data_IF_447107048741
#
_entry.id   IF_447107048741
#
_cell.length_a   1.000
_cell.length_b   1.000
_cell.length_c   1.000
_cell.angle_alpha   90.00
_cell.angle_beta   90.00
_cell.angle_gamma   90.00
#
_symmetry.space_group_name_H-M   'P 1'
#
loop_
_entity.id
_entity.type
_entity.pdbx_description
1 polymer ?
#
# COMPACT_ATOMS: atom_id res chain seq x y z
N UNK A 1 -0.86 -6.57 35.98
CA UNK A 1 -1.14 -5.38 36.19
C UNK A 1 -2.37 -5.05 35.34
N UNK A 2 -3.83 -5.26 35.79
CA UNK A 2 -4.58 -4.90 35.14
C UNK A 2 -5.48 -3.60 34.98
N UNK A 3 -6.11 -3.48 33.66
CA UNK A 3 -7.18 -2.72 33.79
C UNK A 3 -8.07 -2.97 32.22
N UNK A 4 -8.78 -3.65 32.58
CA UNK A 4 -10.05 -3.37 32.44
C UNK A 4 -10.68 -2.95 31.04
N UNK A 5 -11.26 -4.15 30.15
CA UNK A 5 -12.53 -4.63 30.41
C UNK A 5 -13.89 -3.51 30.46
N UNK A 6 -13.94 -2.88 29.44
CA UNK A 6 -15.21 -2.09 28.93
C UNK A 6 -15.09 -1.64 27.67
N UNK A 7 -15.63 -2.70 26.61
CA UNK A 7 -16.08 -2.57 25.53
C UNK A 7 -17.06 -3.88 25.17
N UNK A 8 -18.07 -4.05 26.26
CA UNK A 8 -19.18 -4.91 25.82
C UNK A 8 -20.51 -4.17 26.93
N UNK A 9 -21.27 -3.93 25.44
CA UNK A 9 -22.36 -3.20 25.87
C UNK A 9 -22.21 -1.57 25.11
N UNK A 10 -22.21 -1.85 24.06
CA UNK A 10 -23.23 -0.80 23.11
C UNK A 10 -23.42 -1.49 21.66
N UNK A 11 -23.80 -2.19 21.32
CA UNK A 11 -23.98 -2.91 19.63
C UNK A 11 -25.50 -3.21 19.60
N UNK A 12 -26.25 -2.27 19.88
CA UNK A 12 -28.18 -2.31 19.80
C UNK A 12 -27.98 -0.56 19.29
N UNK A 13 -28.00 0.19 18.10
CA UNK A 13 -28.74 1.06 17.56
C UNK A 13 -27.96 1.63 16.57
N UNK A 14 -27.58 1.15 15.59
CA UNK A 14 -27.64 2.00 13.64
C UNK A 14 -28.12 1.18 12.89
N UNK A 15 -29.29 0.29 13.14
CA UNK A 15 -30.36 0.03 11.80
C UNK A 15 -31.37 0.81 11.36
N UNK A 16 -31.21 2.09 11.99
CA UNK A 16 -32.43 2.94 11.29
C UNK A 16 -31.71 4.09 10.29
N UNK A 17 -31.51 4.23 9.29
CA UNK A 17 -31.30 5.78 8.33
C UNK A 17 -31.08 4.83 6.76
N UNK A 18 -32.14 4.33 6.72
CA UNK A 18 -32.73 3.98 4.88
C UNK A 18 -33.67 5.18 4.37
N UNK A 19 -33.51 6.49 4.23
CA UNK A 19 -34.19 7.44 3.40
C UNK A 19 -34.49 7.51 2.30
N UNK A 20 -35.78 7.81 1.94
CA UNK A 20 -36.27 7.19 0.34
C UNK A 20 -35.91 8.86 -0.44
N UNK A 21 -35.84 8.25 -1.72
CA UNK A 21 -36.19 9.02 -2.85
C UNK A 21 -37.26 8.68 -3.24
N UNK A 22 -38.61 9.47 -3.36
CA UNK A 22 -39.76 9.48 -4.32
C UNK A 22 -39.70 9.89 -5.32
N UNK A 23 -40.02 8.95 -6.90
CA UNK A 23 -40.16 9.50 -7.71
C UNK A 23 -40.69 8.83 -8.40
N UNK A 24 -42.33 9.15 -8.56
CA UNK A 24 -43.32 8.67 -9.68
C UNK A 24 -42.92 8.74 -10.82
N UNK A 25 -43.38 7.84 -11.92
CA UNK A 25 -44.30 7.22 -12.79
C UNK A 25 -44.54 6.25 -13.20
N UNK A 26 -45.89 5.94 -13.49
CA UNK A 26 -46.61 4.59 -13.36
C UNK A 26 -46.41 4.17 -14.62
N UNK A 27 -45.84 3.17 -14.88
CA UNK A 27 -46.22 1.77 -16.13
C UNK A 27 -46.73 0.53 -15.23
N UNK A 28 -47.27 -0.63 -15.73
CA UNK A 28 -47.76 -1.01 -15.13
C UNK A 28 -47.25 -2.36 -14.59
N UNK A 29 -46.50 -2.77 -13.58
CA UNK A 29 -45.36 -3.64 -12.40
C UNK A 29 -46.37 -5.22 -12.53
N UNK A 30 -46.11 -6.00 -12.90
CA UNK A 30 -46.43 -7.48 -12.59
C UNK A 30 -46.73 -7.57 -11.00
N UNK A 31 -47.31 -8.20 -10.30
CA UNK A 31 -47.73 -7.70 -8.65
C UNK A 31 -46.28 -8.76 -8.11
N UNK A 32 -46.21 -9.60 -8.46
CA UNK A 32 -45.02 -10.29 -8.09
C UNK A 32 -43.70 -9.71 -7.66
N UNK A 33 -43.17 -8.75 -8.23
CA UNK A 33 -42.17 -7.94 -8.24
C UNK A 33 -42.88 -6.30 -7.53
N UNK A 34 -43.68 -6.65 -6.83
CA UNK A 34 -43.19 -5.51 -5.55
C UNK A 34 -42.98 -5.60 -4.27
N UNK A 35 -42.38 -6.72 -4.11
CA UNK A 35 -41.53 -7.59 -2.65
C UNK A 35 -40.10 -7.70 -2.40
N UNK A 36 -39.57 -7.40 -3.42
CA UNK A 36 -38.30 -7.80 -3.70
C UNK A 36 -38.00 -7.26 -3.03
N UNK A 37 -36.92 -7.22 -2.12
CA UNK A 37 -35.83 -5.91 -1.26
C UNK A 37 -34.72 -7.03 -0.30
N UNK A 38 -33.40 -6.58 -1.14
CA UNK A 38 -32.66 -6.95 -0.22
C UNK A 38 -31.21 -6.07 -0.29
N UNK A 39 -30.15 -6.60 0.40
CA UNK A 39 -28.84 -5.72 0.38
C UNK A 39 -27.91 -7.14 1.01
N UNK A 40 -26.73 -7.01 0.19
CA UNK A 40 -25.47 -7.89 0.69
C UNK A 40 -24.66 -7.03 0.23
N UNK A 41 -23.54 -6.81 1.67
CA UNK A 41 -22.72 -6.22 1.35
C UNK A 41 -21.42 -6.78 2.19
N UNK A 42 -19.76 -7.03 1.29
CA UNK A 42 -18.77 -7.14 1.96
C UNK A 42 -17.98 -6.35 2.12
N UNK A 43 -17.50 -6.77 3.59
CA UNK A 43 -16.34 -5.63 4.19
C UNK A 43 -17.11 -4.75 4.33
N UNK A 44 -18.55 -4.42 4.84
CA UNK A 44 -18.77 -3.19 5.52
C UNK A 44 -19.64 -3.75 7.29
N UNK A 45 -18.94 -2.93 8.34
CA UNK A 45 -20.03 -2.35 8.58
C UNK A 45 -19.74 -0.65 8.37
N UNK A 46 -20.77 -0.04 8.24
CA UNK A 46 -21.25 1.25 7.17
C UNK A 46 -20.15 2.86 7.90
N UNK A 47 -19.33 2.16 9.12
CA UNK A 47 -19.13 2.90 10.08
C UNK A 47 -17.16 2.18 9.77
N UNK A 48 -16.85 1.91 9.13
CA UNK A 48 -15.78 1.16 8.83
C UNK A 48 -15.16 0.54 9.97
N UNK A 49 -15.66 0.36 11.07
CA UNK A 49 -15.26 -0.97 12.43
C UNK A 49 -14.67 -1.80 11.79
N UNK A 50 -15.74 -2.78 10.84
CA UNK A 50 -15.14 -4.02 10.58
C UNK A 50 -14.08 -4.46 10.10
N UNK A 51 -13.70 -3.50 8.79
CA UNK A 51 -13.32 -3.19 7.77
C UNK A 51 -12.76 -1.62 7.50
N UNK A 52 -11.78 -1.39 6.95
CA UNK A 52 -11.00 -0.37 6.51
C UNK A 52 -10.93 0.07 4.66
N UNK A 53 -11.18 -0.96 4.13
CA UNK A 53 -11.35 -0.52 2.48
C UNK A 53 -13.10 -0.96 2.63
N UNK A 54 -12.97 -0.15 0.99
CA UNK A 54 -14.41 0.63 0.64
C UNK A 54 -15.29 -0.93 0.74
N UNK A 55 -16.69 -0.34 0.90
CA UNK A 55 -17.61 -1.69 1.08
C UNK A 55 -17.91 -2.32 -0.44
N UNK A 56 -18.43 -3.02 -1.03
CA UNK A 56 -19.01 -3.62 -1.98
C UNK A 56 -20.26 -3.89 -1.73
N UNK A 57 -21.56 -3.46 -2.19
CA UNK A 57 -22.70 -3.63 -2.33
C UNK A 57 -23.51 -4.25 -3.14
N UNK A 58 -24.42 -5.48 -3.03
CA UNK A 58 -24.73 -5.67 -4.19
C UNK A 58 -27.06 -5.73 -3.70
N UNK A 59 -27.22 -4.14 -4.13
CA UNK A 59 -29.18 -4.40 -3.34
C UNK A 59 -30.23 -4.52 -4.19
N UNK A 60 -30.89 -4.83 -3.98
CA UNK A 60 -31.88 -4.55 -4.99
C UNK A 60 -33.32 -4.21 -4.34
N UNK A 61 -33.92 -3.23 -5.25
CA UNK A 61 -35.42 -2.86 -4.87
C UNK A 61 -36.96 -2.92 -5.80
N UNK A 62 -37.29 -4.20 -5.81
CA UNK A 62 -38.50 -4.18 -6.90
C UNK A 62 -37.42 -4.93 -8.07
N UNK A 63 -37.71 -4.06 -9.35
CA UNK A 63 -36.49 -4.84 -9.93
C UNK A 63 -35.61 -4.00 -10.45
N UNK A 64 -34.81 -2.93 -9.45
CA UNK A 64 -33.63 -2.18 -9.63
C UNK A 64 -32.61 -2.61 -8.98
N UNK A 65 -31.81 -3.59 -9.24
CA UNK A 65 -30.51 -3.58 -9.31
C UNK A 65 -29.09 -2.16 -8.87
N UNK A 66 -28.60 -2.27 -7.55
CA UNK A 66 -27.86 -1.34 -7.21
C UNK A 66 -26.78 -1.96 -6.97
N UNK A 67 -25.43 -1.65 -7.69
CA UNK A 67 -24.02 -2.32 -7.00
C UNK A 67 -23.16 -1.14 -6.84
N UNK A 68 -22.26 -1.15 -5.53
CA UNK A 68 -21.82 -0.46 -5.10
C UNK A 68 -20.02 -1.33 -5.13
N UNK A 69 -19.27 -0.51 -5.60
CA UNK A 69 -17.72 -1.00 -5.89
C UNK A 69 -17.01 0.28 -4.74
N UNK A 70 -17.06 -0.01 -3.98
CA UNK A 70 -16.09 0.50 -2.72
C UNK A 70 -14.38 0.12 -2.93
N UNK A 71 -14.10 -1.29 -3.14
CA UNK A 71 -12.87 -2.13 -3.49
C UNK A 71 -12.97 -3.12 -4.32
N UNK A 72 -12.29 -2.69 -5.27
CA UNK A 72 -11.60 -3.71 -6.54
C UNK A 72 -10.38 -4.15 -6.60
N UNK A 73 -9.78 -4.23 -5.54
CA UNK A 73 -8.23 -4.75 -5.80
C UNK A 73 -8.32 -5.89 -5.72
N UNK A 74 -9.59 -6.49 -4.75
CA UNK A 74 -9.50 -8.47 -5.12
C UNK A 74 -9.94 -8.44 -6.32
N UNK A 75 -11.37 -7.66 -7.33
CA UNK A 75 -11.29 -8.27 -8.43
C UNK A 75 -10.86 -7.54 -9.41
N UNK A 76 -9.91 -7.95 -10.54
CA UNK A 76 -9.17 -7.90 -11.03
C UNK A 76 -9.97 -7.40 -12.65
N UNK A 77 -11.17 -7.81 -12.96
CA UNK A 77 -11.92 -7.83 -13.87
C UNK A 77 -12.42 -6.25 -13.85
N UNK A 78 -12.82 -5.80 -12.37
CA UNK A 78 -13.40 -4.49 -12.24
C UNK A 78 -12.25 -3.49 -11.63
N UNK A 79 -12.50 -2.88 -13.02
CA UNK A 79 -11.55 -1.41 -12.50
C UNK A 79 -11.97 -0.03 -12.03
N UNK A 80 -11.40 0.35 -10.61
CA UNK A 80 -12.16 1.83 -10.43
C UNK A 80 -13.32 1.31 -9.22
N UNK A 81 -13.83 2.29 -8.99
CA UNK A 81 -14.92 2.48 -7.55
C UNK A 81 -16.20 3.00 -8.65
N UNK A 82 -17.12 2.87 -8.12
CA UNK A 82 -18.55 3.29 -8.51
C UNK A 82 -20.11 2.70 -7.86
N UNK A 83 -20.97 3.19 -8.27
CA UNK A 83 -22.20 2.81 -8.04
C UNK A 83 -22.61 2.64 -9.32
N UNK A 84 -23.41 1.60 -9.84
CA UNK A 84 -24.00 1.07 -11.23
C UNK A 84 -25.51 0.60 -10.93
N UNK A 85 -26.43 0.68 -11.52
CA UNK A 85 -28.24 0.88 -11.64
C UNK A 85 -28.19 0.16 -12.66
N UNK A 86 -29.18 -1.12 -12.48
CA UNK A 86 -30.01 -1.78 -13.53
C UNK A 86 -30.73 -2.05 -13.19
N UNK A 87 -32.15 -1.89 -14.33
CA UNK A 87 -33.05 -3.06 -13.91
C UNK A 87 -33.23 -4.21 -14.86
N UNK A 88 -33.90 -5.04 -13.38
CA UNK A 88 -33.56 -6.17 -13.42
C UNK A 88 -34.45 -7.22 -14.75
N UNK A 89 -33.86 -8.33 -15.28
CA UNK A 89 -35.05 -8.59 -16.60
C UNK A 89 -33.96 -10.11 -16.91
N UNK A 90 -35.02 -10.83 -16.90
CA UNK A 90 -34.55 -12.59 -17.31
C UNK A 90 -33.80 -12.93 -17.03
N UNK A 91 -32.26 -13.50 -16.84
CA UNK A 91 -32.05 -14.12 -15.70
C UNK A 91 -31.57 -13.50 -14.98
N UNK A 92 -31.02 -12.47 -15.33
CA UNK A 92 -30.88 -11.80 -13.77
C UNK A 92 -31.78 -11.07 -13.22
N UNK A 93 -33.13 -11.07 -13.01
CA UNK A 93 -34.32 -11.05 -12.75
C UNK A 93 -34.14 -12.23 -11.32
N UNK A 94 -34.24 -13.23 -12.04
CA UNK A 94 -34.31 -14.97 -11.78
C UNK A 94 -32.90 -15.31 -10.65
N UNK A 95 -31.91 -14.91 -10.94
CA UNK A 95 -30.72 -14.47 -9.94
C UNK A 95 -30.85 -13.72 -8.87
N UNK A 96 -31.76 -12.41 -8.85
CA UNK A 96 -32.06 -11.66 -7.77
C UNK A 96 -32.93 -12.53 -7.24
N UNK A 97 -34.14 -12.84 -7.17
CA UNK A 97 -35.13 -13.77 -6.79
C UNK A 97 -34.41 -15.17 -6.07
N UNK A 98 -34.17 -15.65 -6.72
CA UNK A 98 -33.25 -17.12 -5.90
C UNK A 98 -32.61 -16.37 -5.09
N UNK A 99 -31.26 -15.15 -5.53
CA UNK A 99 -30.60 -14.66 -3.47
C UNK A 99 -31.61 -14.33 -2.86
N UNK A 100 -33.14 -13.43 -3.02
CA UNK A 100 -33.56 -13.21 -2.14
C UNK A 100 -34.35 -14.44 -1.33
N UNK A 101 -34.58 -15.43 -1.87
CA UNK A 101 -35.12 -16.68 -1.22
C UNK A 101 -34.17 -17.07 0.03
N UNK A 102 -32.46 -17.59 -0.77
CA UNK A 102 -31.45 -17.57 0.00
C UNK A 102 -31.47 -17.07 1.24
N UNK A 103 -31.34 -15.47 1.39
CA UNK A 103 -31.14 -14.96 2.31
C UNK A 103 -32.72 -14.86 3.31
N UNK A 104 -33.55 -15.38 2.98
CA UNK A 104 -34.33 -15.43 3.71
C UNK A 104 -34.84 -17.24 4.19
N UNK A 105 -33.46 -17.83 3.84
CA UNK A 105 -33.62 -18.88 4.53
C UNK A 105 -33.57 -19.64 5.61
N UNK A 106 -34.17 -20.58 6.51
CA UNK A 106 -33.92 -20.79 7.84
C UNK A 106 -32.23 -20.85 7.86
N UNK A 107 -32.13 -19.94 9.31
CA UNK A 107 -30.63 -19.76 9.96
C UNK A 107 -30.01 -21.04 10.26
N UNK A 108 -28.83 -21.77 10.15
CA UNK A 108 -27.78 -22.65 10.94
C UNK A 108 -27.02 -22.37 12.33
N UNK A 109 -27.66 -22.47 13.57
CA UNK A 109 -27.27 -22.09 15.33
C UNK A 109 -25.40 -22.94 15.12
N UNK A 110 -25.10 -23.72 14.07
CA UNK A 110 -23.82 -24.33 14.17
C UNK A 110 -23.36 -24.44 13.04
N UNK A 111 -23.25 -23.28 11.97
CA UNK A 111 -22.38 -22.65 11.35
C UNK A 111 -21.31 -22.64 11.34
N UNK A 112 -20.39 -23.41 10.07
CA UNK A 112 -18.79 -23.45 10.32
C UNK A 112 -18.18 -22.24 9.50
N UNK A 113 -19.18 -21.52 9.20
CA UNK A 113 -18.55 -19.94 8.42
C UNK A 113 -18.14 -18.82 8.88
N UNK A 114 -17.06 -18.73 8.40
CA UNK A 114 -16.25 -17.52 9.35
C UNK A 114 -16.42 -16.01 8.46
N UNK A 115 -17.24 -16.10 7.28
CA UNK A 115 -17.34 -15.03 6.35
C UNK A 115 -18.17 -14.26 7.13
N UNK A 116 -17.39 -12.44 7.44
CA UNK A 116 -18.49 -11.79 8.22
C UNK A 116 -18.98 -10.65 7.51
N UNK A 117 -19.67 -11.18 6.16
CA UNK A 117 -20.39 -10.47 5.44
C UNK A 117 -21.95 -10.30 5.74
N UNK A 118 -22.56 -8.64 5.72
CA UNK A 118 -24.20 -8.45 6.57
C UNK A 118 -25.18 -8.73 4.91
N UNK A 119 -25.90 -9.15 5.53
CA UNK A 119 -27.02 -9.09 4.63
C UNK A 119 -28.47 -8.40 5.51
N UNK A 120 -29.31 -7.70 4.46
CA UNK A 120 -30.42 -7.45 4.64
C UNK A 120 -31.56 -8.09 3.90
N UNK A 121 -32.87 -8.51 4.29
CA UNK A 121 -33.76 -9.13 2.91
C UNK A 121 -35.12 -9.04 3.81
N UNK A 122 -36.14 -8.52 2.69
CA UNK A 122 -37.57 -8.57 2.83
C UNK A 122 -37.91 -10.17 3.00
N UNK A 123 -38.94 -10.69 4.44
CA UNK A 123 -38.49 -12.23 4.04
C UNK A 123 -40.99 -12.39 4.62
N UNK A 124 -41.29 -11.91 3.89
CA UNK A 124 -42.70 -11.71 3.95
C UNK A 124 -42.64 -10.52 4.26
N UNK A 125 -43.29 -10.20 5.38
CA UNK A 125 -43.64 -9.17 6.38
C UNK A 125 -42.27 -8.46 6.99
N UNK A 126 -41.61 -9.35 7.41
CA UNK A 126 -40.62 -9.02 8.17
C UNK A 126 -39.40 -8.40 7.77
N UNK A 127 -38.53 -7.55 8.08
CA UNK A 127 -37.25 -7.13 7.74
C UNK A 127 -36.23 -7.48 8.43
N UNK A 128 -35.25 -8.71 8.24
CA UNK A 128 -34.18 -9.42 8.81
C UNK A 128 -32.87 -9.03 8.30
N UNK A 129 -31.99 -8.83 8.82
CA UNK A 129 -30.46 -8.69 8.97
C UNK A 129 -29.72 -8.98 9.83
N UNK A 130 -28.82 -9.51 9.19
CA UNK A 130 -27.63 -10.59 9.76
C UNK A 130 -26.49 -10.64 9.32
N UNK A 131 -25.60 -11.54 9.63
CA UNK A 131 -24.19 -11.97 8.89
C UNK A 131 -24.48 -13.08 8.37
N UNK A 132 -24.22 -13.38 7.08
CA UNK A 132 -23.96 -14.80 6.87
C UNK A 132 -23.87 -15.51 7.12
N UNK A 133 -22.86 -15.29 8.47
CA UNK A 133 -21.70 -16.72 9.29
C UNK A 133 -23.20 -17.45 10.04
N UNK A 134 -24.89 -16.86 9.84
CA UNK A 134 -25.86 -17.44 10.15
C UNK A 134 -26.44 -18.28 9.17
N UNK A 135 -26.08 -18.92 8.10
CA UNK A 135 -25.98 -19.85 7.39
C UNK A 135 -25.23 -20.90 7.32
N UNK A 136 -25.71 -22.03 6.17
CA UNK A 136 -24.84 -23.43 5.95
C UNK A 136 -24.03 -23.20 5.12
N UNK A 137 -22.11 -23.69 4.70
CA UNK A 137 -21.26 -23.49 4.16
C UNK A 137 -22.15 -23.79 2.70
N UNK A 138 -22.67 -24.22 2.44
CA UNK A 138 -23.57 -24.58 0.90
C UNK A 138 -24.38 -23.63 0.50
N UNK A 139 -24.98 -22.49 1.62
CA UNK A 139 -25.79 -22.04 1.50
C UNK A 139 -25.21 -20.37 1.37
N UNK A 140 -24.29 -20.57 1.66
CA UNK A 140 -23.19 -19.57 1.88
C UNK A 140 -22.77 -19.17 -0.24
N UNK A 141 -22.02 -20.50 -0.08
CA UNK A 141 -21.52 -20.75 -1.43
C UNK A 141 -22.80 -20.38 -2.68
N UNK A 142 -24.50 -20.32 -2.31
CA UNK A 142 -24.80 -20.20 -3.24
C UNK A 142 -24.82 -18.49 -3.48
N UNK A 143 -25.17 -18.29 -2.27
CA UNK A 143 -25.49 -16.95 -2.26
C UNK A 143 -24.04 -16.11 -3.04
N UNK A 144 -22.86 -16.34 -2.48
CA UNK A 144 -21.73 -15.81 -3.53
C UNK A 144 -21.54 -15.99 -4.62
N UNK A 145 -21.81 -17.05 -5.23
CA UNK A 145 -22.18 -17.16 -6.63
C UNK A 145 -22.82 -16.44 -6.99
N UNK A 146 -24.31 -15.96 -6.62
CA UNK A 146 -25.25 -14.72 -6.76
C UNK A 146 -25.30 -13.59 -6.74
N UNK A 147 -24.09 -13.43 -5.76
CA UNK A 147 -24.16 -12.03 -5.47
C UNK A 147 -22.77 -11.77 -6.47
N UNK A 148 -22.07 -12.34 -6.49
CA UNK A 148 -20.75 -12.06 -8.16
C UNK A 148 -21.55 -11.91 -9.04
N UNK A 149 -22.15 -12.85 -9.41
CA UNK A 149 -23.18 -13.06 -11.05
C UNK A 149 -23.93 -11.53 -11.19
N UNK A 150 -24.53 -11.12 -9.77
CA UNK A 150 -25.44 -9.90 -10.05
C UNK A 150 -24.10 -8.89 -9.88
N UNK A 151 -23.78 -8.54 -9.68
CA UNK A 151 -22.19 -7.61 -9.09
C UNK A 151 -21.66 -7.77 -10.79
N UNK A 152 -21.16 -8.38 -11.40
CA UNK A 152 -20.73 -9.04 -12.66
C UNK A 152 -21.76 -7.53 -13.80
N UNK A 153 -23.27 -8.41 -13.60
CA UNK A 153 -24.42 -7.89 -14.69
C UNK A 153 -24.51 -6.20 -14.39
N UNK A 154 -24.06 -5.51 -13.09
CA UNK A 154 -24.40 -4.31 -12.75
C UNK A 154 -23.56 -3.38 -13.13
N UNK A 155 -22.08 -4.14 -13.16
CA UNK A 155 -21.15 -3.35 -13.56
C UNK A 155 -21.02 -3.65 -15.06
N UNK A 156 -21.35 -4.29 -15.66
CA UNK A 156 -21.02 -4.31 -17.47
C UNK A 156 -22.44 -3.83 -17.88
N UNK A 157 -23.20 -3.80 -17.53
CA UNK A 157 -24.76 -3.60 -18.25
C UNK A 157 -25.52 -2.38 -17.63
N UNK A 158 -25.00 -2.42 -16.48
CA UNK A 158 -25.89 -1.13 -15.58
C UNK A 158 -24.97 0.03 -15.77
N UNK A 159 -26.39 1.43 -15.79
CA UNK A 159 -25.96 2.93 -15.83
C UNK A 159 -24.78 3.09 -14.56
N UNK A 160 -23.68 3.65 -14.82
CA UNK A 160 -22.72 4.29 -14.14
C UNK A 160 -23.64 5.52 -13.33
N UNK A 161 -23.64 5.36 -12.31
CA UNK A 161 -24.07 6.30 -11.26
C UNK A 161 -23.05 7.42 -10.91
N UNK A 162 -21.94 6.88 -10.37
CA UNK A 162 -20.65 7.08 -10.03
C UNK A 162 -19.96 6.39 -10.47
N UNK A 163 -18.68 6.78 -11.25
CA UNK A 163 -17.82 5.91 -11.49
C UNK A 163 -16.55 6.51 -11.33
N UNK A 164 -15.38 6.24 -10.33
CA UNK A 164 -13.89 7.00 -10.46
C UNK A 164 -13.19 6.01 -11.13
N UNK A 165 -11.94 5.95 -12.11
CA UNK A 165 -11.17 5.46 -12.62
C UNK A 165 -9.87 6.08 -12.24
N UNK A 166 -8.85 5.01 -12.28
CA UNK A 166 -7.07 5.63 -12.43
C UNK A 166 -6.69 5.03 -13.50
N UNK A 167 -5.74 5.69 -14.06
CA UNK A 167 -4.97 4.99 -15.08
C UNK A 167 -3.82 6.00 -14.89
N UNK A 168 -2.52 5.28 -15.58
CA UNK A 168 -1.12 6.03 -15.91
C UNK A 168 -1.42 7.06 -17.22
N UNK A 169 -0.52 7.98 -17.04
CA UNK A 169 -0.99 8.97 -18.18
C UNK A 169 0.89 8.83 -18.98
N UNK A 170 1.77 9.02 -17.73
CA UNK A 170 3.03 9.09 -18.42
C UNK A 170 4.20 8.90 -17.12
N UNK A 171 5.26 8.73 -17.61
CA UNK A 171 6.31 8.54 -16.68
C UNK A 171 7.55 9.09 -17.87
N UNK A 172 8.11 10.30 -17.13
CA UNK A 172 9.09 10.83 -17.65
C UNK A 172 10.75 10.64 -16.58
N UNK A 173 11.57 10.55 -17.08
CA UNK A 173 12.96 10.26 -16.33
C UNK A 173 12.90 11.79 -15.89
N UNK A 174 13.69 12.45 -14.89
CA UNK A 174 13.99 13.95 -14.65
C UNK A 174 15.01 13.81 -13.90
N UNK A 175 16.27 15.06 -13.77
CA UNK A 175 16.85 15.50 -13.09
C UNK A 175 16.32 15.12 -11.11
N UNK A 176 16.49 14.14 -10.81
CA UNK A 176 16.74 13.74 -9.19
C UNK A 176 15.46 13.31 -9.38
N UNK A 177 15.11 12.15 -10.32
CA UNK A 177 14.00 11.09 -9.99
C UNK A 177 12.76 11.41 -11.18
N UNK A 178 11.79 11.24 -10.80
CA UNK A 178 10.83 10.68 -12.15
C UNK A 178 9.59 11.91 -12.00
N UNK A 179 8.84 12.13 -13.33
CA UNK A 179 7.55 12.56 -13.44
C UNK A 179 6.41 11.55 -13.82
N UNK A 180 5.59 11.08 -12.35
CA UNK A 180 4.82 10.05 -13.31
C UNK A 180 3.51 11.03 -12.91
N UNK A 181 2.76 11.10 -14.19
CA UNK A 181 1.19 11.92 -14.90
C UNK A 181 0.13 10.55 -14.40
N UNK A 182 -0.39 10.59 -13.58
CA UNK A 182 -1.81 9.79 -13.02
C UNK A 182 -2.86 10.39 -13.62
N UNK A 183 -3.73 10.13 -14.52
CA UNK A 183 -5.15 10.35 -14.78
C UNK A 183 -6.33 10.09 -13.71
N UNK A 184 -7.00 10.90 -13.19
CA UNK A 184 -8.45 10.46 -12.15
C UNK A 184 -9.56 10.58 -13.08
N UNK A 185 -10.55 9.79 -13.59
CA UNK A 185 -11.76 10.17 -14.46
C UNK A 185 -12.88 9.94 -13.86
N UNK A 186 -13.74 10.72 -13.66
CA UNK A 186 -15.24 10.62 -13.21
C UNK A 186 -16.28 10.29 -14.69
N UNK A 187 -16.55 8.68 -14.71
CA UNK A 187 -17.55 8.46 -15.79
C UNK A 187 -18.75 8.85 -15.08
N UNK A 188 -19.05 8.71 -13.81
CA UNK A 188 -20.58 9.18 -13.48
C UNK A 188 -21.29 10.06 -13.68
N UNK A 189 -22.69 10.23 -12.85
CA UNK A 189 -23.18 11.14 -13.44
C UNK A 189 -23.04 12.39 -12.04
N UNK A 190 -22.39 12.19 -10.81
CA UNK A 190 -22.02 13.11 -9.58
C UNK A 190 -20.89 13.53 -9.78
N UNK A 191 -20.95 14.71 -9.22
CA UNK A 191 -19.43 15.05 -9.29
C UNK A 191 -18.66 14.40 -7.88
N UNK A 192 -17.37 14.18 -7.81
CA UNK A 192 -16.52 13.12 -7.01
C UNK A 192 -15.29 14.33 -6.32
N UNK A 193 -14.92 14.50 -5.48
CA UNK A 193 -13.89 15.25 -4.61
C UNK A 193 -12.86 14.38 -4.01
N UNK A 194 -11.68 14.49 -3.58
CA UNK A 194 -10.88 14.22 -2.80
C UNK A 194 -9.74 15.18 -3.02
N UNK A 195 -8.45 14.94 -1.83
CA UNK A 195 -7.38 15.96 -1.29
C UNK A 195 -6.74 15.45 -2.45
N UNK A 196 -5.49 15.84 -2.77
CA UNK A 196 -4.61 16.15 -3.79
C UNK A 196 -3.68 14.87 -3.23
N UNK A 197 -2.85 13.84 -3.84
CA UNK A 197 -2.46 13.17 -3.37
C UNK A 197 -0.89 13.63 -2.77
N UNK A 198 -0.66 14.73 -2.77
CA UNK A 198 0.71 15.31 -1.77
C UNK A 198 0.25 15.70 -0.55
N UNK A 199 -1.52 15.66 0.01
CA UNK A 199 -1.92 15.85 1.19
C UNK A 199 -2.45 14.61 1.73
N UNK A 200 -1.81 13.68 1.62
CA UNK A 200 -2.58 12.12 1.43
C UNK A 200 -2.19 11.68 2.62
N UNK A 201 -2.50 10.73 4.05
CA UNK A 201 -2.23 10.11 5.49
C UNK A 201 -1.37 9.62 4.77
N UNK A 202 0.40 9.49 4.62
CA UNK A 202 1.23 8.28 4.08
C UNK A 202 1.91 7.82 5.48
N UNK A 203 1.50 8.08 6.82
CA UNK A 203 1.73 6.97 7.94
C UNK A 203 1.63 5.94 7.95
N UNK A 204 2.73 4.93 7.94
CA UNK A 204 2.13 3.79 7.86
C UNK A 204 1.32 2.98 9.30
N UNK A 205 0.27 2.47 8.73
CA UNK A 205 -1.05 2.31 9.37
C UNK A 205 -2.26 1.94 8.90
N UNK A 206 -3.21 1.87 9.76
CA UNK A 206 -4.46 1.11 9.44
C UNK A 206 -4.90 2.41 8.28
N UNK A 207 -4.89 3.81 8.07
CA UNK A 207 -5.22 4.69 7.55
C UNK A 207 -4.32 5.45 6.71
N UNK A 208 -3.40 4.88 6.33
CA UNK A 208 -2.48 5.21 5.11
C UNK A 208 -2.95 4.73 3.76
N UNK A 209 -3.33 5.92 3.05
CA UNK A 209 -3.52 6.23 1.58
C UNK A 209 -2.71 5.79 0.88
N UNK A 210 -2.35 5.35 -0.34
CA UNK A 210 -1.79 4.74 -1.00
C UNK A 210 -1.85 5.61 -2.68
N UNK A 211 -0.79 6.18 -3.36
CA UNK A 211 -0.67 6.07 -5.07
C UNK A 211 -0.04 5.14 -5.19
N UNK A 212 0.24 4.25 -6.21
CA UNK A 212 0.95 3.91 -6.49
C UNK A 212 0.78 3.29 -8.12
N UNK A 213 2.42 3.13 -8.90
CA UNK A 213 2.76 2.88 -10.44
C UNK A 213 3.20 1.73 -10.33
N UNK A 214 2.41 0.31 -10.54
CA UNK A 214 3.48 -1.07 -10.63
C UNK A 214 3.56 -1.55 -11.87
N UNK A 215 4.45 -2.42 -12.38
CA UNK A 215 3.93 -3.93 -13.13
C UNK A 215 2.66 -4.89 -12.71
N UNK A 216 2.71 -4.95 -11.49
CA UNK A 216 2.11 -6.31 -11.03
C UNK A 216 0.40 -6.08 -10.79
N UNK A 217 -0.21 -7.06 -10.66
CA UNK A 217 -2.15 -7.22 -10.98
C UNK A 217 -2.23 -7.37 -9.44
N UNK A 218 -2.14 -6.62 -8.35
CA UNK A 218 -3.04 -7.29 -7.29
C UNK A 218 -2.14 -8.12 -6.27
N UNK A 219 -1.43 -7.83 -5.17
CA UNK A 219 -0.63 -8.72 -4.14
C UNK A 219 0.44 -9.85 -5.14
N UNK A 220 1.00 -9.16 -6.24
CA UNK A 220 2.36 -10.06 -6.56
C UNK A 220 3.35 -8.98 -6.31
N UNK A 221 4.54 -9.71 -6.21
CA UNK A 221 5.96 -8.73 -6.25
C UNK A 221 5.95 -8.10 -7.83
N UNK A 222 5.75 -6.64 -7.04
CA UNK A 222 6.41 -6.17 -8.24
C UNK A 222 7.92 -6.01 -8.79
N UNK A 223 8.55 -5.67 -9.95
CA UNK A 223 9.70 -5.89 -10.51
C UNK A 223 9.84 -4.11 -10.79
N UNK A 224 8.82 -3.57 -10.24
CA UNK A 224 9.28 -2.12 -11.22
C UNK A 224 7.90 -0.80 -10.22
N UNK A 225 8.22 -0.31 -8.79
CA UNK A 225 7.05 0.38 -8.50
C UNK A 225 7.26 2.10 -8.08
N UNK A 226 6.21 2.83 -8.59
CA UNK A 226 6.50 3.69 -8.15
C UNK A 226 5.71 4.12 -6.67
N UNK A 227 5.78 4.98 -5.51
CA UNK A 227 5.21 5.33 -4.79
C UNK A 227 5.08 6.89 -4.90
N UNK A 228 3.86 6.83 -4.65
CA UNK A 228 3.14 8.53 -5.37
C UNK A 228 2.61 9.69 -4.37
N UNK A 229 1.71 8.60 -3.04
CA UNK A 229 1.56 9.33 -2.06
C UNK A 229 2.14 10.15 -1.62
N UNK A 230 2.05 11.67 -0.54
CA UNK A 230 2.72 12.52 -0.40
C UNK A 230 3.82 12.63 -0.43
N UNK A 231 4.10 12.93 -2.12
CA UNK A 231 5.15 13.46 -3.18
C UNK A 231 4.71 14.65 -3.75
N UNK A 232 5.75 15.66 -4.07
CA UNK A 232 5.25 16.67 -4.51
C UNK A 232 4.37 16.87 -5.54
N UNK A 233 3.65 17.83 -5.67
CA UNK A 233 3.08 18.27 -7.29
C UNK A 233 3.88 19.43 -7.88
N UNK A 234 3.86 18.65 -9.02
CA UNK A 234 4.52 19.61 -10.64
C UNK A 234 3.63 21.33 -9.84
N UNK A 235 2.86 20.71 -9.90
CA UNK A 235 1.79 22.42 -10.10
C UNK A 235 0.98 22.28 -9.37
N UNK A 236 1.09 22.71 -8.21
CA UNK A 236 -0.17 23.13 -6.94
C UNK A 236 -1.21 23.59 -7.51
N UNK A 237 -0.82 25.07 -8.16
CA UNK A 237 -1.38 26.32 -8.15
C UNK A 237 -2.50 26.00 -8.95
N UNK A 238 -2.62 24.35 -9.54
CA UNK A 238 -3.85 23.48 -10.35
C UNK A 238 -5.00 23.23 -8.89
N UNK A 239 -4.67 23.09 -7.62
CA UNK A 239 -5.37 22.60 -7.09
C UNK A 239 -5.30 23.77 -5.18
N UNK A 240 -5.74 24.77 -5.72
CA UNK A 240 -5.50 26.59 -4.58
C UNK A 240 -5.84 25.41 -3.10
N UNK A 241 -6.64 24.75 -3.19
CA UNK A 241 -7.09 24.43 -2.38
C UNK A 241 -6.52 22.57 -1.56
N UNK A 242 -6.27 22.42 -2.30
CA UNK A 242 -5.06 21.05 -2.57
C UNK A 242 -6.18 20.00 -2.37
N UNK A 243 -7.78 20.31 -2.94
CA UNK A 243 -8.58 19.07 -3.18
C UNK A 243 -8.71 19.47 -4.92
N UNK A 244 -9.04 18.18 -5.29
CA UNK A 244 -9.60 17.47 -6.59
C UNK A 244 -10.93 17.30 -6.74
N UNK A 245 -11.44 18.40 -7.80
CA UNK A 245 -13.12 18.63 -7.51
C UNK A 245 -13.24 18.04 -9.25
N UNK A 246 -13.75 17.03 -8.91
CA UNK A 246 -13.59 16.44 -10.31
C UNK A 246 -15.67 15.99 -10.86
N UNK A 247 -15.76 17.22 -11.90
CA UNK A 247 -17.27 16.80 -12.31
C UNK A 247 -17.78 15.46 -12.87
N UNK A 248 -19.09 15.58 -13.15
CA UNK A 248 -19.51 14.54 -14.17
C UNK A 248 -18.79 14.19 -15.63
N UNK A 249 -18.54 13.13 -15.63
CA UNK A 249 -17.60 13.16 -17.02
C UNK A 249 -17.10 14.03 -17.55
N UNK A 250 -15.80 14.20 -16.58
CA UNK A 250 -14.63 15.22 -16.47
C UNK A 250 -13.10 13.79 -15.98
N UNK A 251 -12.06 14.47 -16.57
CA UNK A 251 -10.91 13.92 -15.74
C UNK A 251 -9.92 14.75 -15.61
N UNK A 252 -8.90 15.03 -14.60
CA UNK A 252 -7.98 15.20 -14.57
C UNK A 252 -6.62 14.97 -14.08
N UNK A 253 -5.42 15.48 -14.69
CA UNK A 253 -3.83 14.75 -14.69
C UNK A 253 -3.62 15.56 -13.53
N UNK A 254 -2.50 14.25 -12.87
CA UNK A 254 -2.07 15.07 -11.55
C UNK A 254 -0.72 14.70 -11.30
N UNK A 255 0.28 15.66 -11.80
CA UNK A 255 1.78 15.71 -12.40
C UNK A 255 2.38 15.27 -10.95
N UNK A 256 3.32 14.73 -10.45
CA UNK A 256 3.80 14.30 -9.51
C UNK A 256 5.00 13.84 -9.84
N UNK A 257 6.24 14.46 -8.92
CA UNK A 257 7.80 14.40 -8.65
C UNK A 257 8.19 13.68 -7.78
N UNK A 258 8.65 12.26 -7.93
CA UNK A 258 9.43 11.25 -6.98
C UNK A 258 10.53 10.56 -7.23
N UNK A 259 11.10 10.43 -6.33
CA UNK A 259 12.35 10.16 -6.16
C UNK A 259 12.21 8.15 -5.27
N UNK A 260 11.10 8.40 -5.23
CA UNK A 260 10.44 6.65 -4.06
C UNK A 260 10.06 5.84 -5.48
N UNK A 261 11.07 4.90 -5.61
CA UNK A 261 11.41 4.17 -6.78
C UNK A 261 11.51 2.76 -6.34
N UNK A 262 11.23 1.66 -6.51
CA UNK A 262 12.31 0.43 -6.80
C UNK A 262 13.19 0.27 -7.73
N UNK A 263 14.07 -0.61 -7.23
CA UNK A 263 15.30 -1.02 -8.48
C UNK A 263 14.19 -1.72 -9.36
N UNK A 264 15.16 -1.12 -10.37
CA UNK A 264 14.25 -2.09 -11.79
C UNK A 264 15.89 -2.26 -12.83
N UNK A 265 15.35 -3.07 -13.88
CA UNK A 265 16.20 -3.35 -15.06
C UNK A 265 15.85 -2.70 -16.42
N UNK A 266 16.75 -1.92 -16.96
CA UNK A 266 15.79 -1.62 -18.72
C UNK A 266 15.34 -2.41 -19.34
N UNK A 267 14.05 -1.87 -20.13
CA UNK A 267 12.99 -2.49 -20.45
C UNK A 267 12.07 -2.09 -20.59
N UNK A 268 10.99 -2.89 -21.49
CA UNK A 268 9.74 -2.17 -21.20
C UNK A 268 8.73 -3.02 -20.47
N UNK A 269 7.94 -2.47 -19.39
CA UNK A 269 6.95 -2.86 -18.66
C UNK A 269 5.17 -2.20 -18.47
N UNK A 270 4.68 -3.44 -18.35
CA UNK A 270 3.23 -3.19 -18.63
C UNK A 270 2.73 -2.37 -17.00
N UNK A 271 2.64 -1.03 -17.20
CA UNK A 271 2.51 -0.67 -15.81
C UNK A 271 0.72 0.14 -15.49
N UNK A 272 0.18 -0.69 -13.77
CA UNK A 272 -0.81 -0.21 -14.06
C UNK A 272 -0.76 0.77 -12.47
N UNK A 273 -2.10 1.86 -12.37
CA UNK A 273 -1.98 2.70 -11.48
C UNK A 273 -2.74 2.13 -9.89
N UNK A 274 -2.91 2.34 -8.93
CA UNK A 274 -3.46 2.08 -7.80
C UNK A 274 -4.08 2.84 -6.64
N UNK A 275 -4.88 3.50 -6.53
CA UNK A 275 -5.03 3.82 -5.56
C UNK A 275 -5.87 3.43 -4.41
N UNK A 276 -5.62 3.57 -2.85
CA UNK A 276 -6.48 3.47 -1.66
C UNK A 276 -6.48 5.02 -0.88
N UNK A 277 -7.94 5.53 -0.79
CA UNK A 277 -8.02 6.97 -0.30
C UNK A 277 -9.45 6.88 -0.29
N UNK A 278 -9.56 8.00 0.23
CA UNK A 278 -10.89 8.95 0.97
C UNK A 278 -11.50 9.88 -0.45
N UNK A 279 -12.39 10.12 -0.42
CA UNK A 279 -13.36 10.45 -1.39
C UNK A 279 -14.72 10.72 -1.30
N UNK A 280 -15.36 12.11 -1.65
CA UNK A 280 -16.71 12.39 -1.10
C UNK A 280 -17.45 12.52 -2.59
N UNK A 281 -18.66 11.83 -2.66
CA UNK A 281 -19.50 12.12 -3.65
C UNK A 281 -20.53 12.88 -3.15
N UNK A 282 -21.14 13.99 -4.35
CA UNK A 282 -22.05 15.47 -3.85
C UNK A 282 -22.79 15.38 -4.67
N UNK A 283 -24.02 15.47 -3.64
CA UNK A 283 -25.06 15.08 -4.56
C UNK A 283 -26.20 14.32 -4.34
N UNK A 284 -25.47 13.27 -3.80
CA UNK A 284 -26.06 11.89 -3.42
C UNK A 284 -25.65 11.59 -2.29
N UNK A 285 -26.40 10.26 -1.47
CA UNK A 285 -26.29 9.87 -0.32
C UNK A 285 -25.53 8.53 -0.74
N UNK A 286 -24.36 8.40 -0.56
CA UNK A 286 -23.14 7.67 -0.75
C UNK A 286 -22.32 6.87 0.48
N UNK A 287 -22.37 5.54 0.42
CA UNK A 287 -21.55 4.75 1.53
C UNK A 287 -19.96 4.59 0.55
N UNK A 288 -19.78 4.94 -0.53
CA UNK A 288 -18.24 5.49 -0.89
C UNK A 288 -17.10 6.43 -0.58
N UNK A 289 -16.67 6.35 0.87
CA UNK A 289 -16.00 7.41 1.78
C UNK A 289 -14.41 7.04 1.23
N UNK A 290 -14.17 5.59 2.17
CA UNK A 290 -12.81 5.11 2.28
C UNK A 290 -12.69 3.97 0.55
N UNK A 291 -11.96 4.40 -0.64
CA UNK A 291 -12.53 3.50 -2.09
C UNK A 291 -10.83 2.89 -1.73
N UNK A 292 -10.93 1.28 -2.38
CA UNK A 292 -9.62 0.64 -2.85
C UNK A 292 -9.93 0.21 -4.33
N UNK A 293 -8.93 0.83 -5.43
CA UNK A 293 -9.36 0.37 -6.47
C UNK A 293 -7.68 0.70 -7.44
N UNK A 294 -8.01 -0.38 -8.46
CA UNK A 294 -6.68 -0.26 -9.63
C UNK A 294 -7.43 0.37 -10.92
N UNK A 295 -6.41 0.38 -12.05
CA UNK A 295 -6.62 0.91 -13.30
C UNK A 295 -6.82 -0.45 -14.11
N UNK A 296 -7.60 -0.21 -15.20
CA UNK A 296 -8.15 -1.23 -16.32
C UNK A 296 -6.84 -2.14 -16.56
N UNK A 297 -6.43 -3.45 -15.75
CA UNK A 297 -5.31 -4.43 -15.98
C UNK A 297 -5.51 -5.33 -17.53
N UNK A 298 -6.29 -4.95 -18.25
CA UNK A 298 -6.06 -5.29 -19.37
C UNK A 298 -6.37 -4.39 -20.51
N UNK A 299 -5.52 -2.95 -19.96
CA UNK A 299 -5.14 -1.88 -21.12
C UNK A 299 -4.16 -1.18 -19.87
N UNK A 300 -2.74 -1.87 -19.51
CA UNK A 300 -1.93 -1.20 -18.98
C UNK A 300 -1.59 -0.40 -19.81
N UNK A 301 -0.94 0.79 -19.31
CA UNK A 301 0.10 1.62 -19.87
C UNK A 301 1.53 1.23 -20.00
N UNK A 302 2.18 0.91 -21.58
CA UNK A 302 3.02 0.16 -21.64
C UNK A 302 4.41 1.36 -21.45
N UNK A 303 5.48 1.57 -20.66
CA UNK A 303 6.30 2.39 -20.56
C UNK A 303 7.61 1.40 -21.08
N UNK A 304 8.59 1.33 -21.88
CA UNK A 304 10.07 1.50 -21.90
C UNK A 304 10.61 2.18 -21.40
N UNK A 305 12.24 2.12 -20.45
CA UNK A 305 13.31 2.35 -19.49
C UNK A 305 14.72 2.16 -20.37
N UNK A 306 15.45 2.85 -20.83
CA UNK A 306 16.84 2.56 -21.72
C UNK A 306 17.64 2.21 -20.94
N UNK A 307 17.93 2.55 -19.30
CA UNK A 307 18.85 2.26 -18.00
C UNK A 307 17.86 1.63 -16.70
N UNK A 308 18.75 1.10 -16.17
CA UNK A 308 18.86 0.43 -14.65
C UNK A 308 18.65 1.75 -13.78
N UNK A 309 17.91 1.51 -12.78
CA UNK A 309 17.68 2.31 -11.69
C UNK A 309 17.87 1.65 -10.48
N UNK A 310 18.86 1.93 -9.53
CA UNK A 310 19.24 2.93 -9.49
C UNK A 310 20.83 2.63 -10.86
N UNK A 311 21.19 3.77 -11.88
CA UNK A 311 21.79 3.69 -12.58
C UNK A 311 23.46 4.53 -11.65
N UNK A 312 23.41 5.50 -11.35
CA UNK A 312 24.19 6.66 -11.27
C UNK A 312 24.23 6.22 -9.82
N UNK A 313 25.32 7.12 -9.00
CA UNK A 313 25.65 7.03 -7.93
C UNK A 313 24.77 8.19 -7.02
N UNK A 314 24.49 9.35 -7.60
CA UNK A 314 23.32 9.73 -7.08
C UNK A 314 21.90 9.38 -6.95
N UNK A 315 21.58 8.80 -8.02
CA UNK A 315 19.75 8.02 -7.87
C UNK A 315 20.21 6.68 -6.51
N UNK A 316 21.60 6.32 -6.90
CA UNK A 316 21.75 5.11 -5.57
C UNK A 316 21.78 5.72 -4.15
N UNK A 317 21.89 6.83 -3.92
CA UNK A 317 21.80 8.06 -2.61
C UNK A 317 20.34 8.07 -2.37
N UNK A 318 19.49 8.67 -3.16
CA UNK A 318 17.88 8.69 -3.51
C UNK A 318 17.52 7.74 -3.08
N UNK A 319 17.56 6.35 -3.71
CA UNK A 319 16.99 5.00 -3.77
C UNK A 319 17.40 4.89 -1.79
N UNK A 320 18.68 4.74 -1.60
CA UNK A 320 18.63 4.40 -0.36
C UNK A 320 18.64 5.26 0.28
N UNK A 321 18.43 6.33 0.52
CA UNK A 321 17.27 7.20 1.55
C UNK A 321 15.80 6.89 1.41
N UNK A 322 15.29 6.68 0.68
CA UNK A 322 13.81 6.01 0.87
C UNK A 322 13.91 4.99 1.17
N UNK A 323 14.83 3.83 0.83
CA UNK A 323 14.59 2.41 1.44
C UNK A 323 14.90 2.56 2.70
N UNK A 324 15.99 3.38 3.14
CA UNK A 324 15.61 3.28 4.56
C UNK A 324 15.00 3.69 5.55
N UNK A 325 13.98 4.55 4.76
CA UNK A 325 13.04 4.89 5.60
C UNK A 325 11.64 3.82 5.42
N UNK A 326 11.46 3.07 4.32
CA UNK A 326 11.15 2.23 4.11
C UNK A 326 10.75 1.11 5.22
N UNK A 327 12.05 0.72 5.29
CA UNK A 327 12.60 -0.54 6.09
C UNK A 327 12.86 -0.50 7.82
N UNK A 328 12.74 0.70 7.79
CA UNK A 328 12.92 1.55 9.45
C UNK A 328 11.08 0.90 9.98
N UNK A 329 9.93 1.03 9.64
CA UNK A 329 8.84 0.98 10.00
C UNK A 329 9.34 -0.92 10.20
N UNK A 330 10.00 -1.77 9.82
CA UNK A 330 10.00 -2.87 9.76
C UNK A 330 11.23 -3.63 10.24
N UNK A 331 11.78 -3.58 11.26
CA UNK A 331 13.06 -3.91 11.51
C UNK A 331 13.24 -5.37 11.86
N UNK A 332 14.27 -6.05 11.58
CA UNK A 332 14.51 -7.48 11.54
C UNK A 332 14.83 -7.81 12.60
N UNK A 333 13.57 -8.69 13.87
CA UNK A 333 14.11 -9.13 14.88
C UNK A 333 14.72 -10.42 14.45
N UNK A 334 15.05 -10.47 16.15
CA UNK A 334 16.04 -12.10 16.55
C UNK A 334 14.92 -12.97 15.94
N UNK A 335 15.93 -13.92 15.14
CA UNK A 335 15.10 -15.13 14.48
C UNK A 335 14.04 -14.73 13.01
N UNK A 336 13.73 -13.60 12.56
CA UNK A 336 13.81 -13.62 11.67
C UNK A 336 14.60 -13.55 10.04
N UNK A 337 13.58 -13.20 9.56
CA UNK A 337 14.66 -13.51 7.84
C UNK A 337 15.20 -12.06 7.23
N UNK A 338 16.08 -11.97 6.94
CA UNK A 338 16.65 -10.09 6.21
C UNK A 338 15.79 -10.53 4.80
N UNK A 339 15.06 -9.70 4.80
CA UNK A 339 14.11 -9.37 3.31
C UNK A 339 14.71 -8.72 2.32
N UNK A 340 16.29 -8.52 2.12
CA UNK A 340 17.08 -7.90 1.14
C UNK A 340 18.34 -7.62 1.47
N UNK A 341 19.43 -7.67 0.52
CA UNK A 341 20.86 -7.55 0.70
C UNK A 341 21.41 -6.39 1.53
N UNK A 342 22.25 -5.87 2.20
CA UNK A 342 22.00 -4.85 3.03
C UNK A 342 23.35 -4.51 4.34
N UNK A 343 23.40 -3.25 4.28
CA UNK A 343 24.08 -2.97 5.22
C UNK A 343 23.40 -2.58 6.50
N UNK A 344 23.34 -3.26 7.66
CA UNK A 344 22.64 -3.25 8.70
C UNK A 344 22.97 -2.79 10.11
N UNK A 345 22.29 -1.55 10.72
CA UNK A 345 23.07 -1.53 11.59
C UNK A 345 22.14 -2.10 13.08
N UNK A 346 22.84 -2.58 14.15
CA UNK A 346 22.28 -3.31 15.15
C UNK A 346 21.92 -2.67 15.85
N UNK A 347 20.60 -2.17 16.86
CA UNK A 347 19.80 -1.69 17.58
C UNK A 347 19.04 -2.26 19.07
N UNK A 348 19.29 -1.73 20.29
CA UNK A 348 18.47 -2.83 21.23
C UNK A 348 16.93 -2.14 21.15
N UNK A 349 16.28 -3.82 21.04
CA UNK A 349 15.06 -4.00 21.23
C UNK A 349 14.32 -3.22 22.34
N UNK A 350 14.75 -3.03 23.57
CA UNK A 350 14.10 -2.02 24.52
C UNK A 350 14.44 -1.36 24.39
N UNK A 351 15.26 -0.47 23.46
CA UNK A 351 15.43 1.48 23.56
C UNK A 351 16.37 1.20 21.89
N UNK A 352 15.38 1.95 21.20
CA UNK A 352 15.83 2.62 19.99
C UNK A 352 17.00 3.32 19.85
N UNK A 353 17.33 4.48 21.00
CA UNK A 353 18.58 5.29 21.38
C UNK A 353 19.46 4.04 21.08
N UNK A 354 19.82 2.90 21.47
CA UNK A 354 21.43 2.39 21.88
C UNK A 354 21.50 1.61 20.15
N UNK A 355 22.25 2.50 19.23
CA UNK A 355 22.34 1.68 18.13
C UNK A 355 24.32 1.68 18.07
N UNK A 356 24.47 0.69 17.34
CA UNK A 356 25.66 0.50 17.11
C UNK A 356 26.14 1.24 16.15
N UNK A 357 27.49 1.84 16.38
CA UNK A 357 28.37 2.99 15.28
C UNK A 357 28.63 1.61 14.11
N UNK A 358 29.05 0.64 13.70
CA UNK A 358 29.32 -0.08 12.64
C UNK A 358 27.89 -0.65 12.32
N UNK A 359 28.01 -0.81 10.81
CA UNK A 359 27.34 -1.67 10.09
C UNK A 359 28.07 -2.84 9.72
N UNK A 360 26.89 -3.93 9.62
CA UNK A 360 27.38 -5.21 9.19
C UNK A 360 26.41 -5.99 8.11
N UNK A 361 27.34 -6.32 7.08
CA UNK A 361 26.45 -7.00 5.55
C UNK A 361 25.56 -8.35 5.86
N UNK A 362 24.56 -8.05 5.57
CA UNK A 362 23.52 -9.16 5.14
C UNK A 362 23.12 -9.76 4.27
N UNK A 363 23.09 -10.79 3.72
CA UNK A 363 22.68 -11.51 2.43
C UNK A 363 20.46 -11.46 2.53
N UNK A 364 20.14 -11.67 1.10
CA UNK A 364 18.60 -11.66 1.40
C UNK A 364 18.52 -13.15 1.91
N UNK A 365 17.53 -13.70 2.99
CA UNK A 365 17.30 -15.20 3.75
C UNK A 365 18.29 -15.47 4.71
N UNK A 366 19.29 -14.62 4.91
CA UNK A 366 19.66 -14.96 6.33
C UNK A 366 19.23 -14.40 7.39
N UNK A 367 19.34 -15.37 8.38
CA UNK A 367 18.54 -15.50 9.64
C UNK A 367 19.34 -14.21 10.81
N UNK A 368 18.47 -13.58 11.11
CA UNK A 368 19.06 -12.60 12.38
C UNK A 368 19.17 -13.30 13.68
N UNK A 369 20.60 -13.45 14.18
CA UNK A 369 20.81 -13.99 15.72
C UNK A 369 19.53 -13.67 16.88
N UNK A 370 19.76 -14.90 17.20
CA UNK A 370 18.91 -14.77 18.75
C UNK A 370 19.94 -15.01 20.06
N UNK A 371 21.32 -14.56 19.77
CA UNK A 371 22.19 -14.64 20.85
C UNK A 371 22.45 -12.68 20.62
N UNK A 372 23.11 -12.61 22.30
CA UNK A 372 23.41 -11.49 22.17
C UNK A 372 24.49 -10.61 21.34
N UNK A 373 24.22 -9.38 20.78
CA UNK A 373 25.25 -8.91 19.53
C UNK A 373 26.27 -7.73 20.55
N UNK A 374 27.55 -7.78 20.53
CA UNK A 374 28.17 -6.70 20.75
C UNK A 374 28.22 -5.42 20.49
N UNK A 375 27.70 -4.53 20.26
CA UNK A 375 27.73 -3.04 19.83
C UNK A 375 28.76 -2.00 20.02
N UNK A 376 29.87 -1.38 19.53
CA UNK A 376 30.43 -0.55 19.27
C UNK A 376 29.74 0.80 19.80
N UNK A 377 29.42 1.41 20.91
CA UNK A 377 28.61 2.94 20.82
C UNK A 377 29.40 3.68 20.36
N UNK A 378 28.61 4.32 19.63
CA UNK A 378 29.61 6.03 19.74
C UNK A 378 29.58 7.03 20.37
N UNK A 379 30.51 6.04 21.22
CA UNK A 379 30.92 7.53 22.40
C UNK A 379 32.39 7.56 22.22
N UNK A 380 32.98 8.44 23.19
CA UNK A 380 34.79 8.70 22.86
C UNK A 380 35.32 7.23 24.26
N UNK A 381 34.50 7.05 24.98
CA UNK A 381 35.27 5.98 25.59
C UNK A 381 35.17 4.20 24.46
N UNK A 382 34.52 4.11 23.78
CA UNK A 382 34.38 2.99 23.32
C UNK A 382 33.50 2.01 23.84
N UNK A 383 32.59 1.94 24.26
CA UNK A 383 31.79 1.68 25.46
C UNK A 383 31.02 0.46 23.80
N UNK A 384 31.54 -0.94 24.52
CA UNK A 384 30.53 -2.36 23.78
C UNK A 384 29.37 -2.65 24.83
N UNK A 385 28.20 -2.21 23.92
CA UNK A 385 26.50 -3.24 24.77
C UNK A 385 26.72 -4.48 24.62
N UNK A 386 26.23 -5.28 25.20
CA UNK A 386 25.67 -7.02 24.77
C UNK A 386 24.55 -7.34 25.15
N UNK A 387 23.85 -7.41 24.31
CA UNK A 387 22.49 -7.72 24.58
C UNK A 387 21.50 -7.69 23.35
N UNK A 388 20.23 -8.25 23.22
CA UNK A 388 19.54 -8.19 22.35
C UNK A 388 19.34 -7.29 21.43
N UNK A 389 19.43 -7.60 20.32
CA UNK A 389 19.06 -6.25 18.76
C UNK A 389 18.06 -6.75 18.03
N UNK A 390 17.54 -5.54 17.47
CA UNK A 390 16.76 -5.95 16.05
C UNK A 390 17.66 -5.00 14.98
N UNK A 391 17.67 -5.24 13.89
CA UNK A 391 18.87 -4.73 12.81
C UNK A 391 17.63 -4.18 12.06
N UNK A 392 18.19 -2.63 12.02
CA UNK A 392 17.76 -1.50 10.67
C UNK A 392 18.62 -1.31 9.65
N UNK A 393 17.86 -1.76 7.98
CA UNK A 393 18.84 -1.51 7.19
C UNK A 393 19.13 0.14 6.74
N UNK A 394 20.34 0.38 6.44
CA UNK A 394 21.14 1.67 6.26
C UNK A 394 21.78 1.59 4.68
N UNK A 395 21.81 0.72 4.10
CA UNK A 395 22.22 1.02 2.72
C UNK A 395 22.58 -0.14 1.88
N UNK A 396 22.93 -0.31 0.66
CA UNK A 396 23.77 -0.81 -0.26
C UNK A 396 24.57 -2.16 0.54
N UNK A 397 24.87 -3.29 0.52
CA UNK A 397 25.83 -3.83 0.34
C UNK A 397 27.09 -3.64 -0.56
N UNK A 398 28.34 -4.13 -0.25
CA UNK A 398 29.27 -4.45 -1.02
C UNK A 398 29.16 -4.95 -2.50
N UNK A 399 28.68 -4.74 -3.53
CA UNK A 399 28.23 -5.71 -4.75
C UNK A 399 29.36 -5.25 -5.85
N UNK A 400 29.58 -6.81 -6.30
CA UNK A 400 30.56 -7.02 -6.70
C UNK A 400 30.13 -6.39 -8.35
N UNK A 401 30.81 -5.75 -9.54
CA UNK A 401 30.31 -5.43 -11.23
C UNK A 401 30.10 -6.74 -11.20
N UNK A 402 30.26 -7.68 -11.68
CA UNK A 402 30.16 -9.24 -11.86
C UNK A 402 30.60 -10.26 -10.66
N UNK A 403 30.23 -11.41 -10.51
CA UNK A 403 30.11 -12.51 -10.00
C UNK A 403 31.51 -12.41 -9.13
N UNK A 404 32.22 -12.56 -10.50
CA UNK A 404 33.90 -13.02 -10.21
C UNK A 404 35.02 -11.82 -10.49
N UNK A 405 34.07 -10.66 -10.06
CA UNK A 405 35.20 -8.87 -10.33
C UNK A 405 35.84 -8.69 -9.10
N UNK A 406 36.62 -8.37 -8.38
CA UNK A 406 36.90 -7.55 -7.38
C UNK A 406 36.65 -5.93 -7.00
N UNK A 407 35.74 -5.43 -8.63
CA UNK A 407 35.60 -3.93 -8.56
C UNK A 407 34.19 -4.41 -8.22
N UNK A 408 34.04 -3.39 -7.07
CA UNK A 408 32.78 -3.15 -6.54
C UNK A 408 31.78 -1.90 -7.22
N UNK A 409 30.58 -2.27 -8.18
CA UNK A 409 29.52 -1.17 -8.14
C UNK A 409 30.22 0.00 -7.10
N UNK A 410 30.04 1.32 -7.96
CA UNK A 410 30.13 2.77 -7.65
C UNK A 410 29.18 2.80 -6.36
N UNK A 411 29.66 3.53 -5.48
CA UNK A 411 28.89 4.04 -4.38
C UNK A 411 28.34 2.76 -3.29
N UNK A 412 28.38 1.54 -3.73
CA UNK A 412 28.23 0.44 -3.11
C UNK A 412 29.47 -0.05 -1.91
N UNK A 413 30.80 0.62 -1.77
CA UNK A 413 31.83 0.04 -1.43
C UNK A 413 31.74 0.51 0.57
N UNK A 414 32.03 -0.13 1.37
CA UNK A 414 32.02 -0.01 2.95
C UNK A 414 32.81 0.53 3.08
N UNK A 415 34.76 0.20 2.64
CA UNK A 415 35.71 0.86 3.21
C UNK A 415 36.02 1.74 1.98
N UNK A 416 36.79 2.60 2.30
CA UNK A 416 37.78 3.55 1.69
C UNK A 416 39.43 3.96 1.97
N UNK A 417 40.08 4.13 1.55
CA UNK A 417 41.68 4.55 1.43
C UNK A 417 41.68 5.94 1.70
N UNK A 418 42.77 6.47 2.79
CA UNK A 418 42.94 7.69 2.84
C UNK A 418 43.65 7.85 1.24
N UNK A 419 43.48 9.85 1.49
CA UNK A 419 43.54 10.07 -0.20
C UNK A 419 42.92 9.65 -1.06
N UNK A 420 42.07 8.78 -0.97
CA UNK A 420 41.08 8.20 -2.12
C UNK A 420 39.98 8.85 -2.31
N UNK A 421 39.04 9.10 -3.44
CA UNK A 421 38.07 9.72 -3.74
C UNK A 421 36.70 8.67 -2.72
N UNK A 422 36.22 9.66 -1.84
CA UNK A 422 35.23 9.30 -1.11
C UNK A 422 34.00 8.49 -2.24
N UNK A 423 33.89 7.02 -1.75
CA UNK A 423 32.87 6.04 -2.86
C UNK A 423 31.39 6.40 -2.56
N UNK A 424 30.88 7.14 -1.35
CA UNK A 424 29.46 7.21 -0.94
C UNK A 424 29.37 8.22 -0.07
N UNK A 425 28.80 9.45 0.06
CA UNK A 425 28.28 10.29 1.17
C UNK A 425 27.84 9.67 2.54
N UNK A 426 28.21 10.15 3.58
CA UNK A 426 27.87 10.11 4.80
C UNK A 426 29.03 10.35 6.13
N UNK A 427 28.67 9.33 6.98
CA UNK A 427 30.06 9.62 7.92
C UNK A 427 30.72 8.06 8.03
N UNK A 428 31.95 8.87 8.09
CA UNK A 428 33.25 7.92 8.00
C UNK A 428 33.88 7.64 9.64
N UNK A 429 34.30 6.27 9.79
CA UNK A 429 35.58 6.01 10.88
C UNK A 429 37.05 5.99 10.38
N UNK A 430 37.98 6.24 11.10
CA UNK A 430 39.28 5.53 10.81
C UNK A 430 39.33 4.41 12.09
N UNK A 431 39.88 3.32 10.72
CA UNK A 431 40.07 1.85 11.27
C UNK A 431 41.55 1.66 11.11
N UNK A 432 42.15 1.27 11.84
CA UNK A 432 43.49 1.31 11.82
C UNK A 432 43.83 -0.50 12.67
N UNK A 433 44.77 -0.81 11.27
CA UNK A 433 45.04 -2.97 12.12
C UNK A 433 45.93 -3.02 13.11
N UNK A 434 45.44 -3.17 14.17
CA UNK A 434 46.59 -3.48 15.35
C UNK A 434 47.10 -4.94 15.39
N UNK A 435 47.27 -5.12 14.45
CA UNK A 435 48.53 -6.70 14.53
C UNK A 435 48.22 -7.47 15.99
N UNK A 436 47.43 -7.20 16.57
CA UNK A 436 47.17 -8.38 17.92
C UNK A 436 46.39 -9.21 17.37
N UNK A 437 46.71 -10.50 17.98
CA UNK A 437 45.76 -11.95 17.64
C UNK A 437 44.83 -11.99 19.78
N UNK A 438 45.00 -11.23 20.10
CA UNK A 438 44.06 -11.65 21.24
C UNK A 438 43.18 -10.43 21.59
N UNK A 439 42.98 -9.36 20.77
CA UNK A 439 41.91 -8.46 21.19
C UNK A 439 41.24 -7.40 20.15
N UNK A 440 40.79 -8.54 19.00
CA UNK A 440 40.00 -7.43 17.60
C UNK A 440 41.26 -7.04 16.72
N UNK A 441 40.92 -7.42 15.37
CA UNK A 441 41.91 -7.11 14.01
C UNK A 441 42.25 -5.75 14.08
N UNK A 442 41.81 -4.94 15.00
CA UNK A 442 41.38 -3.40 14.34
C UNK A 442 40.99 -2.61 15.45
N UNK A 443 41.56 -1.35 15.63
CA UNK A 443 41.28 -0.59 16.38
C UNK A 443 40.71 0.77 16.05
N UNK A 444 39.64 1.66 16.73
CA UNK A 444 38.39 2.36 16.14
C UNK A 444 39.18 4.18 16.61
N UNK A 445 39.48 4.85 15.56
CA UNK A 445 39.89 6.27 15.94
C UNK A 445 37.94 7.01 16.26
N UNK A 446 37.66 7.00 17.71
CA UNK A 446 36.03 7.09 17.35
C UNK A 446 36.48 8.82 18.10
N UNK A 447 37.32 9.46 17.81
CA UNK A 447 37.70 10.96 17.83
C UNK A 447 37.38 11.43 16.46
N UNK A 448 37.92 10.22 15.75
CA UNK A 448 38.19 11.36 13.96
C UNK A 448 37.24 10.87 12.92
N UNK A 449 35.59 11.11 13.54
CA UNK A 449 34.46 10.72 12.55
C UNK A 449 34.39 12.03 11.76
N UNK A 450 34.58 11.57 10.59
CA UNK A 450 34.42 12.41 9.50
C UNK A 450 33.07 12.38 8.97
N UNK A 451 32.61 13.60 7.96
CA UNK A 451 31.57 13.69 7.16
C UNK A 451 31.98 14.14 5.66
N UNK A 452 31.67 13.35 4.63
CA UNK A 452 32.61 13.51 3.31
C UNK A 452 31.11 13.24 2.66
N UNK A 453 31.34 13.63 1.51
CA UNK A 453 30.24 13.85 0.49
C UNK A 453 31.18 12.96 -0.55
N UNK A 454 30.27 12.00 -1.61
CA UNK A 454 30.63 11.40 -3.08
C UNK A 454 31.30 12.27 -3.27
N UNK A 455 32.76 11.52 -3.91
CA UNK A 455 33.54 12.33 -4.70
C UNK A 455 34.90 13.42 -4.21
N UNK A 456 34.23 13.65 -3.05
CA UNK A 456 35.61 14.07 -2.10
C UNK A 456 36.65 13.28 -2.05
N UNK A 457 37.79 13.94 -1.87
CA UNK A 457 39.03 13.31 -0.90
C UNK A 457 38.75 13.19 0.36
N UNK A 458 39.01 11.38 0.72
CA UNK A 458 38.71 11.08 2.03
C UNK A 458 40.32 12.04 2.80
N UNK A 459 39.74 11.80 3.94
CA UNK A 459 41.00 12.52 4.36
C UNK A 459 42.20 11.54 4.62
N UNK A 460 43.96 12.67 4.63
CA UNK A 460 44.88 11.55 4.65
C UNK A 460 45.26 11.06 5.99
N UNK A 461 46.29 10.20 6.03
CA UNK A 461 46.53 9.47 7.41
C UNK A 461 47.44 8.60 6.99
N UNK A 462 48.59 8.94 8.20
CA UNK A 462 49.61 8.54 7.74
C UNK A 462 49.95 6.68 8.77
N UNK A 463 49.13 6.57 9.87
CA UNK A 463 48.87 5.41 10.66
C UNK A 463 48.54 4.05 10.33
N UNK A 464 48.36 4.09 8.85
CA UNK A 464 47.58 2.98 8.14
C UNK A 464 46.40 2.58 7.97
N UNK A 465 45.51 3.69 8.38
CA UNK A 465 44.01 3.24 8.86
C UNK A 465 43.15 3.52 7.46
N UNK A 466 42.17 2.09 7.41
CA UNK A 466 41.44 2.41 6.44
C UNK A 466 40.11 3.09 7.01
N UNK A 467 39.44 4.13 6.38
CA UNK A 467 38.16 4.41 6.54
C UNK A 467 36.97 3.54 6.14
N UNK A 468 36.19 3.42 7.30
CA UNK A 468 34.76 2.62 7.30
C UNK A 468 33.31 3.43 7.08
N UNK A 469 32.54 2.88 6.48
CA UNK A 469 31.40 3.68 5.88
C UNK A 469 30.31 3.57 7.20
N UNK A 470 29.56 4.36 8.36
CA UNK A 470 29.09 4.40 9.44
C UNK A 470 27.63 4.82 8.85
N UNK A 471 27.31 4.94 7.60
CA UNK A 471 25.53 5.92 7.08
C UNK A 471 25.62 6.60 6.59
N UNK A 472 24.62 7.32 6.75
CA UNK A 472 24.50 9.16 6.79
C UNK A 472 24.60 9.20 7.40
#
# INVERSE_FOLDING_TARGET
MTRDRWINVLGCAALLCFAFGNGVHAETVNSENRAMQFSYTTNGAADGSINVYGNNEVSVSGDLLSVLIGDSDRNRNISGVGIYEMKLSGENLESARKLAGLLCSPKEPKSDVTLPDLYGAKCGDEMRSSYVTDFSRDVVIKISNLVDKLTNAGVMDGRKVVKLDVSLASIERVRDGFLVSVRFSNSGNYPIKFKTPDKWETRVGKYMDILAVTDSKGGMSSKIGFALAGQPLVNPAQFPDGEVNLAPHSAVVVKIKTSHVQKFTAGTYDLNAGAFMNIEVTGIQSSLVRVDFHSDYKNPTRVTFDHDYPSTPQEREQWEAYQRNRLSYFPVKPGETFAEDGLYRAVRTNASTHRSLQLVPFKAGDVATTDNVKMLMASASGTELNGPVQWLWEGSAPTPVKQWSFDMIEATRQFCKPDSECPRSGRWLARIHSGSFSGGLYRYDLAGIVTVRQGQTMPGRDDGAEWEWLGV
#
